data_IF_508592279391
#
_entry.id   IF_508592279391
#
_cell.length_a   1.000
_cell.length_b   1.000
_cell.length_c   1.000
_cell.angle_alpha   90.00
_cell.angle_beta   90.00
_cell.angle_gamma   90.00
#
_symmetry.space_group_name_H-M   'P 1'
#
loop_
_entity.id
_entity.type
_entity.pdbx_description
1 polymer ?
#
# COMPACT_ATOMS: atom_id res chain seq x y z
N UNK A 1 -69.03 13.74 8.64
CA UNK A 1 -68.54 12.58 9.21
C UNK A 1 -68.28 11.25 8.27
N UNK A 2 -66.98 11.67 7.91
CA UNK A 2 -65.63 10.72 8.32
C UNK A 2 -66.07 9.49 7.98
N UNK A 3 -64.72 9.12 7.22
CA UNK A 3 -64.82 7.36 6.93
C UNK A 3 -62.72 7.66 6.86
N UNK A 4 -62.21 7.31 7.86
CA UNK A 4 -60.56 7.81 7.66
C UNK A 4 -59.83 6.60 6.74
N UNK A 5 -58.68 7.70 6.32
CA UNK A 5 -57.72 5.90 5.31
C UNK A 5 -56.98 5.21 6.13
N UNK A 6 -57.36 3.74 6.23
CA UNK A 6 -57.12 2.63 6.43
C UNK A 6 -56.08 2.02 5.34
N UNK A 7 -55.24 2.57 4.62
CA UNK A 7 -54.15 2.18 3.73
C UNK A 7 -52.79 2.07 4.44
N UNK A 8 -52.80 3.18 4.99
CA UNK A 8 -51.08 3.83 5.77
C UNK A 8 -50.34 3.18 6.30
N UNK A 9 -51.40 2.93 7.48
CA UNK A 9 -50.84 1.87 9.02
C UNK A 9 -49.88 0.45 8.35
N UNK A 10 -50.42 -0.42 7.57
CA UNK A 10 -50.15 -1.49 7.04
C UNK A 10 -48.69 -1.44 6.07
N UNK A 11 -48.69 -0.87 5.47
CA UNK A 11 -47.65 -0.30 4.26
C UNK A 11 -46.16 -0.14 5.75
N UNK A 12 -46.25 1.02 6.21
CA UNK A 12 -45.64 1.77 7.99
C UNK A 12 -44.98 0.59 8.55
N UNK A 13 -46.18 -0.13 8.97
CA UNK A 13 -45.60 -1.36 9.89
C UNK A 13 -44.85 -2.46 8.41
N UNK A 14 -44.72 -2.68 7.23
CA UNK A 14 -44.10 -3.40 7.27
C UNK A 14 -42.96 -2.61 6.38
N UNK A 15 -42.71 -1.67 6.09
CA UNK A 15 -41.27 -1.15 6.14
C UNK A 15 -40.58 -0.81 7.33
N UNK A 16 -41.42 -1.18 8.35
CA UNK A 16 -40.42 -1.08 9.99
C UNK A 16 -40.30 -2.43 9.92
N UNK A 17 -40.80 -3.47 9.91
CA UNK A 17 -40.80 -4.71 9.76
C UNK A 17 -39.04 -5.05 8.81
N UNK A 18 -39.41 -4.49 7.97
CA UNK A 18 -38.04 -5.09 6.69
C UNK A 18 -36.59 -4.10 7.51
N UNK A 19 -36.73 -2.93 7.88
CA UNK A 19 -36.00 -1.82 8.74
C UNK A 19 -35.02 -2.92 9.81
N UNK A 20 -36.22 -3.94 10.53
CA UNK A 20 -35.93 -4.71 11.52
C UNK A 20 -35.03 -6.02 11.04
N UNK A 21 -35.47 -6.27 9.85
CA UNK A 21 -34.94 -7.85 9.66
C UNK A 21 -33.74 -7.47 8.64
N UNK A 22 -33.57 -6.58 8.43
CA UNK A 22 -32.38 -5.72 7.63
C UNK A 22 -31.38 -5.62 8.33
N UNK A 23 -31.59 -5.22 10.22
CA UNK A 23 -30.75 -4.93 11.02
C UNK A 23 -30.11 -6.07 11.87
N UNK A 24 -30.86 -7.05 11.72
CA UNK A 24 -30.93 -8.45 12.28
C UNK A 24 -30.10 -9.54 11.12
N UNK A 25 -29.95 -9.37 9.70
CA UNK A 25 -29.22 -9.25 9.01
C UNK A 25 -27.67 -8.48 7.96
N UNK A 26 -27.35 -7.46 9.13
CA UNK A 26 -25.78 -7.01 9.11
C UNK A 26 -25.23 -7.94 10.11
N UNK A 27 -24.00 -9.11 9.84
CA UNK A 27 -22.81 -9.06 10.60
C UNK A 27 -22.80 -8.06 11.46
N UNK A 28 -22.32 -8.36 13.24
CA UNK A 28 -21.79 -7.07 14.12
C UNK A 28 -20.47 -6.09 13.21
N UNK A 29 -21.09 -4.83 12.79
CA UNK A 29 -19.76 -3.94 12.89
C UNK A 29 -18.59 -4.37 13.42
N UNK A 30 -17.80 -5.21 12.51
CA UNK A 30 -16.44 -5.25 13.47
C UNK A 30 -15.32 -3.80 14.01
N UNK A 31 -15.38 -3.86 15.00
CA UNK A 31 -14.69 -2.71 15.83
C UNK A 31 -13.58 -2.24 14.76
N UNK A 32 -13.96 -0.74 14.83
CA UNK A 32 -13.05 -0.06 14.20
C UNK A 32 -11.62 -0.33 14.18
N UNK A 33 -10.85 -1.55 13.14
CA UNK A 33 -9.36 -1.69 13.25
C UNK A 33 -8.55 -0.20 13.96
N UNK A 34 -8.47 -0.47 14.81
CA UNK A 34 -7.00 -0.07 15.56
C UNK A 34 -6.11 -0.68 14.91
N UNK A 35 -5.65 -0.50 13.69
CA UNK A 35 -4.48 -1.50 12.91
C UNK A 35 -5.27 -2.21 11.99
N UNK A 36 -4.95 -2.46 10.28
CA UNK A 36 -5.35 -3.10 9.47
C UNK A 36 -5.90 -2.71 8.42
N UNK A 37 -5.89 -1.67 7.85
CA UNK A 37 -6.56 -1.50 6.16
C UNK A 37 -5.47 -3.31 5.38
N UNK A 38 -6.91 -3.67 4.52
CA UNK A 38 -6.33 -4.65 3.55
C UNK A 38 -4.84 -4.81 3.61
N UNK A 39 -4.82 -6.22 4.15
CA UNK A 39 -3.23 -6.37 3.43
C UNK A 39 -4.01 -6.84 1.97
N UNK A 40 -3.39 -5.49 0.95
CA UNK A 40 -3.14 -6.10 -0.75
C UNK A 40 -1.83 -6.96 -0.63
N UNK A 41 -1.97 -8.50 -0.21
CA UNK A 41 -0.69 -8.96 -0.35
C UNK A 41 -0.77 -9.47 -1.80
N UNK A 42 0.51 -7.97 -2.29
CA UNK A 42 0.87 -7.95 -3.71
C UNK A 42 1.46 -6.83 -3.73
N UNK A 43 1.50 -5.54 -2.85
CA UNK A 43 2.46 -4.68 -2.70
C UNK A 43 3.81 -4.87 -1.75
N UNK A 44 4.90 -4.93 -2.69
CA UNK A 44 5.71 -5.40 -1.59
C UNK A 44 6.04 -4.33 -0.07
N UNK A 45 6.32 -4.87 0.38
CA UNK A 45 6.06 -4.52 1.63
C UNK A 45 7.18 -3.63 2.26
N UNK A 46 7.80 -3.25 1.31
CA UNK A 46 9.38 -2.73 1.46
C UNK A 46 9.31 -1.42 1.57
N UNK A 47 8.02 -0.27 1.36
CA UNK A 47 7.65 1.13 1.70
C UNK A 47 7.10 1.02 3.18
N UNK A 48 6.39 0.51 3.50
CA UNK A 48 5.32 -0.09 4.76
C UNK A 48 6.09 0.84 5.33
N UNK A 49 7.23 1.81 5.89
CA UNK A 49 7.65 2.12 6.79
C UNK A 49 8.29 3.41 6.37
N UNK A 50 7.79 4.57 5.63
CA UNK A 50 8.36 5.93 5.67
C UNK A 50 7.86 7.04 6.45
N UNK A 51 8.51 7.23 7.35
CA UNK A 51 7.73 8.51 8.11
C UNK A 51 7.11 9.70 7.40
N UNK A 52 6.32 10.12 7.15
CA UNK A 52 5.77 11.23 6.89
C UNK A 52 4.78 10.89 5.75
N UNK A 53 4.79 9.66 5.27
CA UNK A 53 3.74 9.53 4.19
C UNK A 53 2.29 8.66 4.81
N UNK A 54 1.36 9.00 4.51
CA UNK A 54 0.11 8.09 4.58
C UNK A 54 -0.03 7.30 3.83
N UNK A 55 -0.62 6.03 4.00
CA UNK A 55 -0.71 4.80 4.28
C UNK A 55 -1.15 4.51 2.58
N UNK A 56 -1.97 5.62 2.42
CA UNK A 56 -2.05 5.45 0.88
C UNK A 56 -0.82 6.12 -0.21
N UNK A 57 -0.23 6.63 0.28
CA UNK A 57 0.79 6.96 -0.64
C UNK A 57 1.57 6.16 -0.23
N UNK A 58 2.18 5.55 0.63
CA UNK A 58 3.01 4.33 0.61
C UNK A 58 2.38 3.52 -0.13
N UNK A 59 0.80 2.53 -0.47
CA UNK A 59 0.76 2.01 -1.16
C UNK A 59 0.95 2.48 -2.58
N UNK A 60 0.09 3.57 -3.04
CA UNK A 60 0.59 3.67 -4.30
C UNK A 60 2.28 3.68 -4.76
N UNK A 61 3.20 4.40 -4.06
CA UNK A 61 4.31 4.34 -4.18
C UNK A 61 5.52 3.27 -4.59
N UNK A 62 4.41 2.06 -3.39
CA UNK A 62 4.78 -0.01 -3.44
C UNK A 62 4.45 -0.10 -4.69
N UNK A 63 3.17 -0.27 -5.01
CA UNK A 63 2.56 -0.34 -6.44
C UNK A 63 2.98 -0.32 -7.89
N UNK A 64 3.42 1.21 -7.70
CA UNK A 64 4.25 2.12 -8.79
C UNK A 64 5.62 1.11 -8.63
N UNK A 65 6.67 1.66 -7.66
CA UNK A 65 7.87 0.79 -7.73
C UNK A 65 8.06 -0.94 -8.27
N UNK A 66 6.59 -1.34 -7.61
CA UNK A 66 6.57 -3.04 -8.46
C UNK A 66 6.82 -3.50 -9.73
N UNK A 67 5.54 -2.56 -10.22
CA UNK A 67 5.88 -2.44 -11.96
C UNK A 67 7.07 -2.17 -12.73
N UNK A 68 8.22 -1.86 -11.89
CA UNK A 68 9.10 -1.42 -12.75
C UNK A 68 10.36 -2.27 -12.12
N UNK A 69 10.03 -3.15 -10.92
CA UNK A 69 10.74 -4.05 -10.42
C UNK A 69 10.24 -5.38 -10.75
N UNK A 70 11.38 -5.84 -11.33
CA UNK A 70 11.55 -7.02 -12.13
C UNK A 70 12.72 -8.14 -11.28
N UNK A 71 11.85 -8.72 -10.41
CA UNK A 71 12.78 -9.74 -9.82
C UNK A 71 12.78 -11.45 -10.20
N UNK A 72 14.49 -11.44 -10.48
CA UNK A 72 14.29 -12.86 -11.29
C UNK A 72 13.08 -14.25 -10.13
N UNK A 73 12.05 -14.64 -10.13
CA UNK A 73 11.57 -15.59 -9.55
C UNK A 73 12.15 -16.83 -8.84
N UNK A 74 13.29 -17.07 -10.34
CA UNK A 74 14.38 -18.46 -10.32
C UNK A 74 14.47 -18.51 -8.81
N UNK A 75 14.74 -17.30 -8.11
CA UNK A 75 16.13 -17.75 -7.33
C UNK A 75 15.59 -17.86 -6.16
N UNK A 76 15.85 -19.37 -5.48
CA UNK A 76 15.28 -19.68 -4.09
C UNK A 76 15.83 -18.73 -2.87
N UNK A 77 14.72 -18.70 -2.34
CA UNK A 77 15.32 -17.53 -1.03
C UNK A 77 15.10 -16.38 -0.95
N UNK A 78 14.96 -15.78 -2.55
CA UNK A 78 15.01 -14.19 -2.19
C UNK A 78 13.80 -13.92 -0.72
N UNK A 79 13.06 -14.61 -1.18
CA UNK A 79 11.40 -13.85 -0.08
C UNK A 79 11.96 -13.60 1.07
N UNK A 80 12.92 -14.05 1.97
CA UNK A 80 13.03 -13.56 3.26
C UNK A 80 14.42 -12.34 3.13
N UNK A 81 14.79 -12.02 2.18
CA UNK A 81 15.91 -11.14 1.87
C UNK A 81 15.20 -9.51 1.91
N UNK A 82 15.70 -9.00 2.52
CA UNK A 82 15.14 -7.34 2.85
C UNK A 82 16.20 -6.46 2.74
N UNK A 83 16.64 -5.38 1.85
CA UNK A 83 17.22 -4.96 1.69
C UNK A 83 17.11 -3.40 1.90
N UNK A 84 17.74 -2.45 2.96
CA UNK A 84 17.74 -1.21 3.10
C UNK A 84 18.02 -0.24 2.19
N UNK A 85 17.46 0.46 1.54
CA UNK A 85 18.23 1.71 0.56
C UNK A 85 17.77 3.00 1.29
N UNK A 86 18.72 3.75 1.08
CA UNK A 86 18.12 5.60 0.39
C UNK A 86 18.18 5.69 -0.32
N UNK A 87 17.41 7.21 -0.82
CA UNK A 87 17.16 7.87 -2.09
C UNK A 87 17.51 9.25 -1.91
N UNK A 88 18.67 9.98 -2.97
CA UNK A 88 18.24 11.20 -3.05
C UNK A 88 17.46 11.58 -4.49
N UNK A 89 16.51 12.67 -3.75
CA UNK A 89 15.47 12.96 -4.93
C UNK A 89 15.72 14.50 -5.48
N UNK A 90 15.64 14.86 -6.39
CA UNK A 90 15.32 16.16 -7.24
C UNK A 90 14.23 16.79 -6.55
N UNK A 91 14.04 17.98 -6.43
CA UNK A 91 12.71 18.69 -6.36
C UNK A 91 11.47 18.70 -7.31
N UNK A 92 11.92 17.68 -8.17
CA UNK A 92 10.50 17.47 -9.46
C UNK A 92 10.12 16.18 -8.30
N UNK A 93 10.66 15.12 -7.48
CA UNK A 93 10.62 14.34 -7.37
C UNK A 93 10.95 12.72 -7.75
N UNK A 94 12.13 13.07 -8.76
CA UNK A 94 13.18 12.24 -9.75
C UNK A 94 14.36 11.78 -8.41
N UNK A 95 14.02 10.29 -8.16
CA UNK A 95 15.48 9.49 -7.89
C UNK A 95 16.46 9.98 -9.00
N UNK A 96 17.54 10.62 -8.05
CA UNK A 96 19.22 10.48 -8.83
C UNK A 96 19.99 9.77 -8.49
N UNK A 97 19.43 9.50 -7.30
CA UNK A 97 20.62 8.12 -6.58
C UNK A 97 20.07 7.32 -5.70
N UNK A 98 20.43 6.08 -5.32
CA UNK A 98 19.86 5.06 -4.35
C UNK A 98 21.79 4.53 -3.97
N UNK A 99 21.40 4.81 -2.31
CA UNK A 99 22.70 4.76 -1.73
C UNK A 99 22.05 3.30 -0.71
N UNK A 100 23.08 2.22 -0.85
CA UNK A 100 22.50 1.33 0.07
C UNK A 100 23.01 1.43 1.69
N UNK A 101 22.05 1.02 3.10
CA UNK A 101 22.83 1.53 4.27
C UNK A 101 23.43 0.77 4.36
N UNK A 102 24.25 -0.79 3.96
CA UNK A 102 25.24 -1.17 3.84
C UNK A 102 26.01 -2.17 3.17
N UNK A 103 27.32 -2.19 2.95
CA UNK A 103 27.60 -3.52 1.45
C UNK A 103 26.63 -4.75 1.95
N UNK A 104 26.43 -4.86 0.51
CA UNK A 104 25.33 -6.15 0.67
C UNK A 104 26.19 -7.20 -0.51
N UNK A 105 26.13 -8.58 -0.15
CA UNK A 105 27.00 -9.48 -0.64
C UNK A 105 25.95 -10.76 -1.15
N UNK A 106 26.40 -11.36 -2.40
CA UNK A 106 25.49 -12.60 -2.75
C UNK A 106 23.92 -12.56 -2.65
N UNK A 107 23.41 -13.11 -2.79
CA UNK A 107 21.62 -12.71 -2.73
C UNK A 107 21.19 -11.78 -2.41
N UNK A 108 21.73 -10.84 -1.37
CA UNK A 108 21.30 -9.80 -1.10
C UNK A 108 21.82 -8.45 -2.15
N UNK A 109 22.81 -8.64 -2.41
CA UNK A 109 23.21 -7.74 -3.26
C UNK A 109 22.48 -7.74 -4.96
N UNK A 110 22.26 -8.89 -5.26
CA UNK A 110 21.03 -9.22 -5.89
C UNK A 110 19.91 -8.60 -6.25
N UNK A 111 19.19 -8.43 -5.11
CA UNK A 111 18.05 -7.45 -4.39
C UNK A 111 18.30 -6.58 -4.62
N UNK A 112 19.36 -5.90 -4.02
CA UNK A 112 19.66 -4.31 -3.59
C UNK A 112 19.77 -3.92 -4.96
N UNK A 113 20.34 -4.84 -6.16
CA UNK A 113 20.93 -4.15 -7.31
C UNK A 113 19.14 -3.68 -7.95
N UNK A 114 18.45 -4.90 -8.45
CA UNK A 114 17.27 -4.93 -8.58
C UNK A 114 16.29 -4.15 -7.90
N UNK A 115 16.08 -3.74 -6.59
CA UNK A 115 15.35 -2.26 -6.31
C UNK A 115 15.96 -1.56 -6.51
N UNK A 116 17.59 -0.79 -6.92
CA UNK A 116 18.35 0.40 -7.14
C UNK A 116 17.82 0.29 -8.83
N UNK A 117 18.04 -0.58 -9.94
CA UNK A 117 17.35 -0.50 -11.04
C UNK A 117 15.91 0.07 -11.00
N UNK A 118 15.18 -0.62 -10.34
CA UNK A 118 13.45 -0.50 -9.76
C UNK A 118 13.23 1.74 -9.88
N UNK A 119 13.85 1.54 -8.70
CA UNK A 119 14.14 3.26 -8.66
C UNK A 119 14.63 4.49 -9.40
N UNK A 120 15.72 3.66 -9.90
CA UNK A 120 16.12 4.38 -11.35
C UNK A 120 15.60 4.42 -12.57
N UNK A 121 14.57 3.29 -12.64
CA UNK A 121 13.70 3.32 -14.02
C UNK A 121 13.35 4.38 -14.71
N UNK A 122 13.27 4.65 -16.20
CA UNK A 122 12.52 5.48 -16.59
C UNK A 122 10.98 5.59 -16.07
N UNK A 123 10.22 4.45 -16.15
CA UNK A 123 9.26 4.14 -15.90
C UNK A 123 8.43 4.70 -14.72
N UNK A 124 9.30 4.36 -13.67
CA UNK A 124 9.07 4.78 -12.40
C UNK A 124 9.40 5.73 -11.68
N UNK A 125 10.31 7.07 -12.28
CA UNK A 125 11.44 8.18 -12.20
C UNK A 125 10.54 9.27 -13.10
N UNK A 126 9.34 10.27 -12.24
CA UNK A 126 9.39 10.45 -11.13
C UNK A 126 8.60 9.94 -9.96
N UNK A 127 8.79 9.64 -8.79
CA UNK A 127 7.91 9.40 -7.89
C UNK A 127 7.00 10.30 -7.38
N UNK A 128 5.97 9.30 -7.44
CA UNK A 128 4.69 10.27 -6.96
C UNK A 128 4.46 10.80 -5.77
N UNK A 129 5.49 11.48 -5.24
CA UNK A 129 5.87 11.64 -4.01
C UNK A 129 5.20 13.35 -4.05
N UNK A 130 4.76 13.87 -2.72
CA UNK A 130 4.57 15.00 -3.06
C UNK A 130 5.56 16.19 -2.60
N UNK A 131 5.57 17.51 -3.35
CA UNK A 131 6.75 17.87 -3.03
C UNK A 131 7.17 18.36 -1.27
N UNK A 132 6.10 18.52 -0.63
CA UNK A 132 6.22 18.93 0.84
C UNK A 132 7.03 18.31 1.83
N UNK A 133 7.11 17.11 1.22
CA UNK A 133 7.23 15.55 1.97
C UNK A 133 8.69 14.90 0.99
N UNK A 134 9.41 15.54 -0.16
CA UNK A 134 10.69 15.18 -0.40
C UNK A 134 11.28 15.16 0.36
N UNK A 135 11.98 16.31 0.95
CA UNK A 135 12.90 16.21 2.50
C UNK A 135 12.87 14.82 3.46
N UNK A 136 11.59 14.37 3.65
CA UNK A 136 11.23 13.48 4.91
C UNK A 136 11.55 12.30 4.09
N UNK A 137 11.06 11.89 3.08
CA UNK A 137 11.40 10.68 1.96
C UNK A 137 12.82 10.37 1.77
N UNK A 138 13.63 11.68 1.39
CA UNK A 138 15.04 11.35 1.29
C UNK A 138 15.58 11.14 2.86
N UNK A 139 15.24 11.55 3.50
CA UNK A 139 16.04 11.23 5.42
C UNK A 139 15.05 9.51 5.55
N UNK A 140 14.43 9.20 4.96
CA UNK A 140 13.58 7.79 5.37
C UNK A 140 14.88 6.64 4.50
N UNK A 141 14.25 5.15 5.50
CA UNK A 141 14.88 4.51 5.32
C UNK A 141 13.83 3.53 4.30
N UNK A 142 14.12 2.89 2.91
CA UNK A 142 13.03 1.96 2.09
C UNK A 142 13.67 0.18 2.46
N UNK A 143 12.68 -0.28 2.49
CA UNK A 143 13.10 -1.67 2.93
C UNK A 143 12.72 -2.60 1.95
N UNK A 144 13.08 -2.61 0.59
CA UNK A 144 13.03 -3.66 -0.44
C UNK A 144 13.03 -5.28 0.51
N UNK A 145 11.56 -5.82 -0.14
CA UNK A 145 11.54 -7.22 -0.04
C UNK A 145 10.88 -7.79 -1.49
N UNK A 146 11.28 -9.03 -1.80
CA UNK A 146 10.86 -9.58 -2.93
C UNK A 146 9.38 -10.13 -2.73
N UNK A 147 9.33 -10.23 -1.42
CA UNK A 147 7.86 -11.43 -0.75
C UNK A 147 6.98 -10.27 -1.21
N UNK A 148 6.09 -11.49 -1.90
CA UNK A 148 4.86 -10.86 -2.83
C UNK A 148 4.84 -10.48 -4.20
N UNK A 149 6.00 -10.93 -4.26
CA UNK A 149 6.72 -10.43 -5.97
C UNK A 149 7.23 -11.38 -6.52
N UNK A 150 7.90 -12.25 -6.18
CA UNK A 150 8.25 -13.70 -6.47
C UNK A 150 6.53 -14.35 -6.76
N UNK A 151 6.29 -14.88 -7.84
CA UNK A 151 5.12 -15.50 -8.19
C UNK A 151 5.78 -16.90 -9.32
#
# INVERSE_FOLDING_TARGET
>A
MQRPLEGSTTVQNTLERLRLQQAQNQPPRPPQPQGGAPRQQGAPEGTASLPGLTRGEIDGLSNRISECWSVDAGMLGLADITVELRVRLRPDGSVVQVIPLRAYTGREQVVAEQARRALLSPQCNPLPIPREKLATVEASVFRFSPRGLVR
#
